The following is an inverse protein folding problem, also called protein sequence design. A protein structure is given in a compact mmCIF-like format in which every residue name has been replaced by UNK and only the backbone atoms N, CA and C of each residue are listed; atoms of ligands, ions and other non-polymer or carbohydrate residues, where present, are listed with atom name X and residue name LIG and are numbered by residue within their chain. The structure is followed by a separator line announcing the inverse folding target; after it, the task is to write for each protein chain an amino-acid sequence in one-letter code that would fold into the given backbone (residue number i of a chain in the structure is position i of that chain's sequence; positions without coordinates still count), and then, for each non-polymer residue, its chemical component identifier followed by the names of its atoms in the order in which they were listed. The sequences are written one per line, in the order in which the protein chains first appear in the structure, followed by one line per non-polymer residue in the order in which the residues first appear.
data_IF_958918588088
#
_entry.id   IF_958918588088
#
_cell.length_a   1.000
_cell.length_b   1.000
_cell.length_c   1.000
_cell.angle_alpha   90.00
_cell.angle_beta   90.00
_cell.angle_gamma   90.00
#
_symmetry.space_group_name_H-M   'P 1'
#
loop_
_entity.id
_entity.type
_entity.pdbx_description
1 polymer ?
#
# COMPACT_ATOMS: atom_id res chain seq x y z
N UNK A 1 -6.17 -6.65 -7.31
CA UNK A 1 -5.53 -7.58 -5.98
C UNK A 1 -6.20 -8.86 -5.91
N UNK A 2 -5.46 -9.63 -5.83
CA UNK A 2 -5.89 -11.05 -5.73
C UNK A 2 -5.15 -11.83 -4.30
N UNK A 3 -6.01 -12.19 -3.66
CA UNK A 3 -5.49 -12.93 -2.33
C UNK A 3 -5.96 -14.88 -2.71
N UNK A 4 -5.17 -15.20 -3.01
CA UNK A 4 -5.39 -16.45 -3.90
C UNK A 4 -6.90 -16.59 -4.63
N UNK A 5 -8.36 -17.45 -4.64
CA UNK A 5 -9.23 -17.18 -5.31
C UNK A 5 -9.86 -15.47 -4.95
N UNK A 6 -9.72 -14.48 -4.02
CA UNK A 6 -10.61 -13.52 -3.95
C UNK A 6 -9.72 -12.70 -4.33
N UNK A 7 -10.63 -11.75 -4.63
CA UNK A 7 -10.30 -10.46 -5.45
C UNK A 7 -10.68 -9.37 -4.18
N UNK A 8 -10.05 -7.95 -4.58
CA UNK A 8 -10.45 -6.99 -3.96
C UNK A 8 -10.93 -5.83 -5.13
N UNK A 9 -12.10 -5.87 -4.90
CA UNK A 9 -12.90 -4.81 -5.56
C UNK A 9 -14.06 -3.74 -5.60
N UNK A 10 -13.13 -2.85 -5.40
CA UNK A 10 -13.27 -1.08 -5.15
C UNK A 10 -14.76 -0.92 -3.94
N UNK A 11 -14.33 -2.03 -2.52
CA UNK A 11 -14.77 -1.71 -1.56
C UNK A 11 -15.76 -3.13 -0.78
N UNK A 12 -15.27 -3.85 -1.28
CA UNK A 12 -15.78 -5.21 -0.99
C UNK A 12 -15.48 -5.56 -0.14
N UNK A 13 -15.85 -5.60 1.18
CA UNK A 13 -15.06 -6.62 2.28
C UNK A 13 -13.92 -7.57 1.96
N UNK A 14 -13.43 -7.69 3.22
CA UNK A 14 -12.50 -8.87 3.26
C UNK A 14 -12.00 -9.25 4.91
N UNK A 15 -12.08 -9.72 5.55
CA UNK A 15 -11.28 -10.48 6.63
C UNK A 15 -10.05 -10.32 6.70
N UNK A 16 -9.81 -9.81 8.02
CA UNK A 16 -7.79 -9.92 8.44
C UNK A 16 -7.42 -11.44 8.36
N UNK A 17 -7.59 -12.23 8.73
CA UNK A 17 -7.47 -13.97 7.74
C UNK A 17 -7.53 -13.93 6.54
N UNK A 18 -8.11 -13.35 5.94
CA UNK A 18 -8.02 -13.97 4.38
C UNK A 18 -7.15 -12.66 3.55
N UNK A 19 -6.56 -11.68 4.40
CA UNK A 19 -5.55 -10.94 3.93
C UNK A 19 -4.29 -10.47 4.75
N UNK A 20 -3.90 -11.58 5.76
CA UNK A 20 -3.07 -11.86 6.52
C UNK A 20 -1.60 -11.89 5.79
N UNK A 21 -1.65 -12.21 4.55
CA UNK A 21 -0.05 -12.47 3.94
C UNK A 21 -0.91 -11.43 2.84
N UNK A 22 0.66 -11.34 2.13
CA UNK A 22 1.14 -10.47 0.99
C UNK A 22 -0.65 -11.36 -0.50
N UNK A 23 -0.85 -10.28 -1.36
CA UNK A 23 -2.01 -10.94 -2.44
C UNK A 23 -0.71 -11.75 -3.15
N UNK A 24 -1.38 -12.52 -3.44
CA UNK A 24 -0.78 -13.73 -4.16
C UNK A 24 -0.30 -13.21 -6.10
N UNK A 25 -1.67 -11.49 -6.35
CA UNK A 25 -1.30 -11.20 -7.42
C UNK A 25 -1.32 -9.52 -7.58
N UNK A 26 -0.57 -8.51 -7.97
CA UNK A 26 -1.04 -7.25 -8.21
C UNK A 26 -0.74 -7.26 -9.67
N UNK A 27 -1.70 -6.77 -10.09
CA UNK A 27 -1.66 -5.93 -11.69
C UNK A 27 -2.24 -5.45 -11.94
N UNK A 28 -1.73 -4.01 -13.15
CA UNK A 28 -2.72 -3.02 -13.39
C UNK A 28 -2.40 -3.11 -15.05
N UNK A 29 -3.35 -2.74 -15.82
CA UNK A 29 -3.74 -2.84 -17.15
C UNK A 29 -2.31 -2.02 -18.23
N UNK A 30 -2.39 -0.82 -17.56
CA UNK A 30 -1.70 0.20 -18.20
C UNK A 30 0.00 0.08 -17.62
N UNK A 31 0.70 -0.83 -17.41
CA UNK A 31 1.77 -1.02 -16.98
C UNK A 31 2.60 -1.08 -18.01
N UNK A 32 3.99 -0.63 -18.36
CA UNK A 32 4.63 -0.83 -19.16
C UNK A 32 6.17 -1.32 -18.21
N UNK A 33 6.20 -2.68 -19.50
CA UNK A 33 7.06 -3.42 -19.15
C UNK A 33 8.58 -2.67 -18.51
N UNK A 34 9.15 -1.25 -19.16
CA UNK A 34 10.15 -0.94 -19.29
C UNK A 34 10.20 0.17 -17.77
N UNK A 35 8.84 0.38 -17.79
CA UNK A 35 8.75 1.70 -16.50
C UNK A 35 9.20 0.69 -15.27
N UNK A 36 9.42 1.70 -13.93
CA UNK A 36 9.34 1.95 -12.87
C UNK A 36 8.28 2.06 -12.06
N UNK A 37 7.60 1.60 -11.56
CA UNK A 37 6.73 1.84 -10.55
C UNK A 37 6.44 1.80 -8.86
N UNK A 38 5.85 2.82 -8.28
CA UNK A 38 5.64 2.64 -6.33
C UNK A 38 4.16 2.26 -5.72
N UNK A 39 4.10 1.20 -5.46
CA UNK A 39 2.89 0.61 -5.19
C UNK A 39 3.24 1.04 -3.61
N UNK A 40 1.80 1.63 -2.78
CA UNK A 40 1.48 1.73 -1.70
C UNK A 40 0.29 1.14 -1.41
N UNK A 41 0.05 0.36 -0.22
CA UNK A 41 -1.17 0.52 0.20
C UNK A 41 -1.28 0.91 1.95
N UNK A 42 -2.16 1.95 2.13
CA UNK A 42 -2.49 2.62 3.05
C UNK A 42 -3.63 2.32 3.55
N UNK A 43 -4.07 2.68 4.89
CA UNK A 43 -5.03 2.85 5.54
C UNK A 43 -5.51 4.83 6.19
N UNK A 44 -6.42 5.26 6.01
CA UNK A 44 -7.08 6.17 6.20
C UNK A 44 -7.43 6.25 8.19
N UNK A 45 -8.10 5.39 7.81
CA UNK A 45 -9.09 5.07 9.05
C UNK A 45 -8.37 4.61 10.46
N UNK A 46 -7.14 4.57 10.30
CA UNK A 46 -6.29 4.06 12.25
C UNK A 46 -6.40 5.10 12.77
N UNK A 47 -6.68 4.96 14.28
CA UNK A 47 -7.05 3.75 14.40
C UNK A 47 -8.69 3.36 14.44
N UNK A 48 -9.35 4.75 14.21
CA UNK A 48 -10.89 4.38 13.68
C UNK A 48 -11.19 6.10 12.88
N UNK A 49 -11.82 5.04 12.03
CA UNK A 49 -12.84 6.30 10.82
C UNK A 49 -13.14 7.82 11.52
N UNK A 50 -13.42 7.23 12.64
CA UNK A 50 -14.49 8.39 13.73
C UNK A 50 -13.12 9.09 14.26
N UNK A 51 -12.04 8.54 14.37
CA UNK A 51 -10.91 9.65 15.03
C UNK A 51 -9.70 9.20 15.09
N UNK A 52 -9.40 9.54 13.21
CA UNK A 52 -8.26 8.62 12.63
C UNK A 52 -6.75 9.13 12.96
N UNK A 53 -6.52 9.29 14.15
CA UNK A 53 -5.07 9.91 14.92
C UNK A 53 -3.75 9.75 13.82
N UNK A 54 -3.81 8.32 13.73
CA UNK A 54 -3.42 7.44 13.07
C UNK A 54 -2.84 7.81 11.27
N UNK A 55 -3.79 8.65 10.98
CA UNK A 55 -4.28 8.63 9.56
C UNK A 55 -2.80 9.07 8.96
N UNK A 56 -2.35 8.69 7.72
CA UNK A 56 -2.54 7.50 7.87
C UNK A 56 -1.67 6.09 8.01
N UNK A 57 -1.89 5.26 8.20
CA UNK A 57 -1.18 4.18 8.31
C UNK A 57 -0.98 2.56 7.30
N UNK A 58 0.31 3.00 6.63
CA UNK A 58 0.65 2.78 5.57
C UNK A 58 1.05 1.13 5.88
N UNK A 59 0.32 0.32 5.21
CA UNK A 59 0.73 -1.30 4.99
C UNK A 59 1.71 -1.77 4.84
N UNK A 60 1.88 -1.16 3.55
CA UNK A 60 3.49 -2.13 2.39
C UNK A 60 3.02 -0.48 1.38
N UNK A 61 4.47 -0.62 1.06
CA UNK A 61 5.40 0.38 0.48
C UNK A 61 6.45 -0.10 -0.46
N UNK A 62 6.20 -0.40 -1.38
CA UNK A 62 7.27 -1.00 -2.51
C UNK A 62 7.66 0.28 -3.61
N UNK A 63 8.88 0.44 -3.92
CA UNK A 63 9.15 1.10 -5.21
C UNK A 63 10.43 0.08 -6.01
N UNK A 64 10.42 0.71 -7.10
CA UNK A 64 11.21 0.66 -8.30
C UNK A 64 10.61 -1.01 -8.65
N UNK A 65 9.24 -1.11 -8.79
CA UNK A 65 8.74 -2.23 -9.33
C UNK A 65 9.01 -2.04 -10.56
N UNK A 66 9.48 -2.81 -11.38
CA UNK A 66 9.79 -3.14 -12.99
C UNK A 66 8.44 -3.35 -13.76
N UNK A 67 7.44 -2.95 -15.04
CA UNK A 67 6.33 -3.28 -15.11
C UNK A 67 5.44 -3.63 -13.68
N UNK A 68 4.95 -5.09 -13.91
CA UNK A 68 4.04 -5.25 -12.82
C UNK A 68 4.58 -6.16 -11.87
N UNK A 69 6.02 -6.56 -11.97
CA UNK A 69 6.63 -7.77 -11.07
C UNK A 69 7.41 -7.12 -9.38
N UNK A 70 6.35 -6.78 -8.93
CA UNK A 70 6.27 -6.68 -7.29
C UNK A 70 7.62 -7.32 -6.73
N UNK A 71 8.03 -8.30 -6.91
CA UNK A 71 8.75 -9.36 -6.61
C UNK A 71 10.56 -8.29 -6.96
N UNK A 72 10.20 -7.97 -8.07
CA UNK A 72 11.70 -7.05 -8.54
C UNK A 72 11.91 -5.76 -7.62
N UNK A 73 10.97 -4.98 -7.06
CA UNK A 73 11.15 -4.19 -6.60
C UNK A 73 11.57 -3.92 -5.28
N UNK A 74 12.24 -2.44 -4.58
CA UNK A 74 12.81 -2.30 -3.34
C UNK A 74 12.12 -2.35 -2.37
N UNK A 75 11.29 -2.87 -1.42
CA UNK A 75 10.36 -3.03 -0.43
C UNK A 75 11.02 -2.31 0.50
N UNK A 76 10.72 -1.34 0.84
CA UNK A 76 10.58 0.19 1.49
C UNK A 76 10.23 -0.28 3.12
N UNK A 77 8.89 -0.56 3.05
CA UNK A 77 8.14 -1.13 4.47
C UNK A 77 6.92 -2.43 4.16
N UNK A 78 7.69 -3.68 4.59
CA UNK A 78 7.19 -4.72 4.12
C UNK A 78 5.63 -5.03 4.79
N UNK A 79 4.95 -5.77 4.11
CA UNK A 79 3.23 -5.72 4.52
C UNK A 79 3.26 -6.84 5.65
N UNK A 80 2.11 -5.61 6.05
CA UNK A 80 1.51 -5.96 7.53
C UNK A 80 -0.31 -5.86 7.02
N UNK A 81 -0.62 -7.07 6.87
CA UNK A 81 -2.32 -7.36 7.05
C UNK A 81 -3.27 -6.48 7.79
N UNK A 82 -4.35 -6.48 7.41
CA UNK A 82 -5.29 -5.79 7.86
C UNK A 82 -5.51 -6.10 9.23
N UNK A 83 -5.68 -5.04 9.92
CA UNK A 83 -5.84 -5.24 11.69
C UNK A 83 -6.53 -4.19 12.63
N UNK A 84 -7.60 -3.76 11.84
CA UNK A 84 -8.70 -3.03 12.82
C UNK A 84 -9.03 -3.70 13.68
N UNK A 85 -8.27 -2.40 14.74
CA UNK A 85 -9.01 -2.52 16.81
C UNK A 85 -10.31 -2.95 16.59
N UNK A 86 -10.49 -3.63 17.42
CA UNK A 86 -11.51 -3.75 17.82
C UNK A 86 -12.52 -2.94 18.19
N UNK A 87 -13.99 -2.69 17.46
CA UNK A 87 -15.23 -1.74 17.68
C UNK A 87 -14.92 -0.72 16.97
N UNK A 88 -14.09 -0.74 16.37
CA UNK A 88 -13.55 0.47 15.04
C UNK A 88 -14.31 0.66 13.90
N UNK A 89 -14.58 -0.41 13.77
CA UNK A 89 -15.78 -0.43 12.89
C UNK A 89 -14.73 -0.94 10.95
N UNK A 90 -15.29 -1.07 9.50
CA UNK A 90 -14.56 -0.99 8.84
C UNK A 90 -13.61 0.04 8.28
N UNK A 91 -12.18 -0.41 8.18
CA UNK A 91 -11.31 0.17 7.59
C UNK A 91 -11.27 0.29 6.00
N UNK A 92 -10.85 1.43 5.68
CA UNK A 92 -10.78 1.34 3.84
C UNK A 92 -8.91 1.09 3.60
N UNK A 93 -8.63 -0.31 2.94
CA UNK A 93 -7.26 -0.75 2.75
C UNK A 93 -7.10 -0.13 1.50
N UNK A 94 -6.06 0.56 0.89
CA UNK A 94 -6.53 1.61 -0.58
C UNK A 94 -4.99 1.18 -0.62
N UNK A 95 -4.95 0.63 -2.08
CA UNK A 95 -3.88 -0.10 -3.03
C UNK A 95 -3.64 1.12 -3.84
N UNK A 96 -2.65 2.35 -4.18
CA UNK A 96 -2.23 2.93 -4.98
C UNK A 96 -0.85 2.71 -5.81
N UNK A 97 -1.14 3.13 -7.26
CA UNK A 97 0.42 2.57 -7.91
C UNK A 97 0.60 3.95 -8.44
N UNK A 98 2.15 4.21 -8.39
CA UNK A 98 2.17 5.59 -8.91
C UNK A 98 3.54 4.81 -10.15
N UNK A 99 3.56 5.92 -11.22
CA UNK A 99 4.58 5.26 -12.17
C UNK A 99 5.35 6.33 -11.65
N UNK A 100 7.17 5.60 -11.75
CA UNK A 100 7.96 6.30 -11.22
C UNK A 100 8.98 7.34 -12.65
N UNK A 101 9.58 8.26 -12.12
CA UNK A 101 10.04 8.93 -13.46
C UNK A 101 11.69 8.69 -13.40
N UNK A 102 11.82 7.70 -12.49
CA UNK A 102 13.75 7.20 -12.67
C UNK A 102 13.40 5.88 -11.35
N UNK A 103 14.51 6.42 -10.97
CA UNK A 103 14.79 5.10 -10.21
C UNK A 103 14.56 5.72 -8.73
N UNK A 104 13.96 5.51 -7.40
CA UNK A 104 13.37 5.90 -6.20
C UNK A 104 14.72 5.36 -4.89
N UNK A 105 15.30 6.41 -4.68
CA UNK A 105 16.28 5.98 -3.05
C UNK A 105 15.99 6.59 -2.08
N UNK A 106 15.49 6.42 -1.15
CA UNK A 106 14.76 6.75 0.17
C UNK A 106 15.46 6.49 1.47
N UNK A 107 16.75 6.78 1.74
CA UNK A 107 17.58 6.47 3.33
C UNK A 107 16.85 7.01 4.46
N UNK A 108 16.09 8.62 4.28
CA UNK A 108 15.62 9.10 5.41
C UNK A 108 14.28 7.88 5.46
N UNK A 109 13.59 7.26 4.40
CA UNK A 109 12.27 6.66 5.16
C UNK A 109 13.39 4.90 5.65
N UNK A 110 14.48 4.83 5.38
CA UNK A 110 14.95 3.37 5.26
C UNK A 110 14.22 2.31 5.24
N UNK A 111 14.20 1.34 6.01
CA UNK A 111 13.39 0.07 5.65
C UNK A 111 12.54 -0.29 7.11
N UNK A 112 11.25 -0.47 6.71
CA UNK A 112 9.99 -1.07 7.86
C UNK A 112 10.41 -2.72 8.05
N UNK A 113 10.21 -3.40 9.24
CA UNK A 113 9.68 -5.20 9.27
C UNK A 113 7.97 -4.79 9.24
N UNK A 114 7.41 -6.26 9.02
CA UNK A 114 6.40 -6.35 8.99
C UNK A 114 6.21 -7.13 11.05
N UNK A 115 7.16 -6.87 11.84
CA UNK A 115 7.34 -6.83 12.97
C UNK A 115 7.03 -6.07 14.26
N UNK A 116 6.77 -4.82 13.42
CA UNK A 116 6.55 -3.77 14.43
C UNK A 116 5.94 -2.54 13.59
N UNK A 117 5.04 -1.68 14.19
CA UNK A 117 4.25 -0.79 14.29
C UNK A 117 4.85 0.31 14.06
N UNK A 118 5.75 0.95 14.58
CA UNK A 118 6.70 2.18 14.75
C UNK A 118 7.11 2.73 13.31
N UNK A 119 6.82 4.15 13.37
CA UNK A 119 6.78 4.71 11.85
C UNK A 119 5.67 4.62 10.59
N UNK A 120 4.67 3.45 10.99
CA UNK A 120 3.79 3.43 10.09
C UNK A 120 2.26 4.27 10.22
N UNK A 121 2.25 4.47 11.45
CA UNK A 121 1.17 5.34 11.50
C UNK A 121 1.44 7.21 11.36
N UNK A 122 0.63 8.16 11.18
CA UNK A 122 0.83 9.55 10.61
C UNK A 122 1.88 9.51 9.65
N UNK A 123 2.16 8.28 8.64
CA UNK A 123 2.54 8.57 7.45
C UNK A 123 1.50 9.57 6.31
N UNK A 124 2.18 10.07 5.16
CA UNK A 124 1.42 10.72 4.16
C UNK A 124 1.73 10.90 3.01
N UNK A 125 0.98 9.55 2.30
CA UNK A 125 0.86 9.30 0.67
C UNK A 125 1.14 10.30 0.09
N UNK A 126 0.37 11.46 -0.18
CA UNK A 126 0.78 12.77 -0.53
C UNK A 126 1.95 13.52 -0.24
N UNK A 127 2.65 13.49 0.72
CA UNK A 127 4.22 13.70 0.93
C UNK A 127 4.95 13.37 0.53
N UNK A 128 5.02 11.46 0.23
CA UNK A 128 5.90 10.96 -0.55
C UNK A 128 5.55 10.94 -1.70
N UNK A 129 4.42 10.77 -2.04
CA UNK A 129 4.11 11.59 -4.06
C UNK A 129 5.08 12.59 -4.36
N UNK A 130 4.84 14.03 -3.57
CA UNK A 130 5.17 15.20 -3.55
C UNK A 130 6.89 15.02 -3.70
N UNK A 131 7.74 14.22 -2.65
CA UNK A 131 8.48 14.10 -2.37
C UNK A 131 9.23 13.89 -3.34
N UNK A 132 8.95 12.65 -4.28
CA UNK A 132 9.41 11.60 -5.42
C UNK A 132 8.88 12.47 -6.73
N UNK A 133 8.18 13.57 -6.70
CA UNK A 133 7.75 14.17 -8.54
C UNK A 133 7.29 13.16 -8.95
N UNK A 134 6.13 12.31 -8.09
CA UNK A 134 4.92 11.25 -8.51
C UNK A 134 3.53 12.25 -8.92
N UNK A 135 3.08 11.51 -10.07
CA UNK A 135 2.05 12.31 -10.43
C UNK A 135 0.66 11.45 -10.64
N UNK A 136 0.16 11.52 -9.35
CA UNK A 136 -1.21 10.62 -9.04
C UNK A 136 -1.15 9.34 -9.31
N UNK A 137 -2.13 8.88 -9.24
CA UNK A 137 -2.00 6.71 -9.21
C UNK A 137 -2.55 6.62 -10.56
N UNK A 138 -1.68 5.93 -11.40
CA UNK A 138 -2.26 5.28 -12.80
C UNK A 138 -2.95 4.20 -12.41
N UNK A 139 -2.74 3.53 -11.31
CA UNK A 139 -4.08 2.54 -10.78
C UNK A 139 -4.59 2.80 -9.47
N UNK A 140 -5.61 1.98 -9.01
CA UNK A 140 -6.17 2.35 -7.35
C UNK A 140 -7.26 0.80 -7.61
N UNK A 141 -7.00 0.69 -5.91
CA UNK A 141 -7.94 -0.32 -5.91
C UNK A 141 -8.14 -0.04 -4.06
N UNK A 142 -9.51 -0.79 -3.00
CA UNK A 142 -9.30 -0.91 -2.18
C UNK A 142 -10.65 -1.65 -1.76
N UNK A 143 -10.55 -2.47 -0.46
CA UNK A 143 -11.31 -3.27 0.16
C UNK A 143 -11.30 -2.49 1.68
N UNK A 144 -13.04 -3.27 2.12
CA UNK A 144 -13.44 -2.49 3.19
C UNK A 144 -12.73 -3.70 4.72
#
# INVERSE_FOLDING_TARGET
VRYGKLSVELGNTLTPTQVKNEPTSIRWRTADPKALYTLIMTDPDAPSRMEPTFREWHHWLVVNITGNDIKAGDTLSEYIGSGPPEKTGLHRYVFLVYQQKGRIADPEHGRLTNTSGEKRGGWKTLKFVEKHGLKGPVAGNFYL
#
